data_IF_819336581868
#
_entry.id   IF_819336581868
#
_cell.length_a   1.000
_cell.length_b   1.000
_cell.length_c   1.000
_cell.angle_alpha   90.00
_cell.angle_beta   90.00
_cell.angle_gamma   90.00
#
_symmetry.space_group_name_H-M   'P 1'
#
loop_
_entity.id
_entity.type
_entity.pdbx_description
1 polymer ?
#
# COMPACT_ATOMS: atom_id res chain seq x y z
N UNK A 1 -7.32 15.21 4.03
CA UNK A 1 -5.82 14.85 3.74
C UNK A 1 -5.32 13.71 3.44
N UNK A 2 -4.73 13.70 2.45
CA UNK A 2 -4.21 12.00 1.71
C UNK A 2 -2.54 12.21 2.64
N UNK A 3 -2.82 10.96 2.71
CA UNK A 3 -1.46 10.16 2.82
C UNK A 3 -1.12 8.82 2.19
N UNK A 4 0.46 8.60 1.87
CA UNK A 4 0.66 7.07 1.09
C UNK A 4 1.06 6.57 2.63
N UNK A 5 0.44 5.09 2.10
CA UNK A 5 0.68 3.93 3.55
C UNK A 5 1.14 3.00 2.38
N UNK A 6 2.10 2.12 2.71
CA UNK A 6 2.64 1.06 2.17
C UNK A 6 1.90 -0.13 3.03
N UNK A 7 1.38 -0.91 2.32
CA UNK A 7 0.90 -2.29 3.10
C UNK A 7 1.54 -3.50 3.03
N UNK A 8 2.41 -3.83 3.92
CA UNK A 8 3.20 -4.59 3.56
C UNK A 8 2.45 -6.28 4.59
N UNK A 9 2.87 -7.21 3.50
CA UNK A 9 1.96 -8.69 3.75
C UNK A 9 2.84 -9.94 3.80
N UNK A 10 3.73 -9.62 4.61
CA UNK A 10 4.58 -10.55 4.89
C UNK A 10 4.54 -12.01 4.12
N UNK A 11 5.57 -12.97 3.09
CA UNK A 11 5.06 -14.25 2.96
C UNK A 11 4.23 -14.54 2.03
N UNK A 12 3.66 -13.44 1.55
CA UNK A 12 2.28 -13.82 0.34
C UNK A 12 2.47 -13.57 -0.58
N UNK A 13 2.49 -14.32 -1.52
CA UNK A 13 2.34 -14.10 -2.99
C UNK A 13 1.62 -13.57 -3.51
N UNK A 14 1.69 -12.80 -4.94
CA UNK A 14 0.43 -12.45 -5.63
C UNK A 14 -0.55 -13.01 -5.97
N UNK A 15 -0.84 -14.03 -6.48
CA UNK A 15 -1.22 -15.22 -7.21
C UNK A 15 -2.14 -15.46 -5.96
N UNK A 16 -2.10 -15.32 -4.33
CA UNK A 16 -2.94 -15.45 -3.41
C UNK A 16 -3.47 -14.54 -2.89
N UNK A 17 -3.11 -13.59 -3.39
CA UNK A 17 -3.58 -12.03 -2.65
C UNK A 17 -4.95 -11.38 -3.74
N UNK A 18 -5.72 -11.04 -3.51
CA UNK A 18 -6.89 -10.12 -4.43
C UNK A 18 -7.26 -8.64 -3.76
N UNK A 19 -7.77 -7.72 -4.58
CA UNK A 19 -8.01 -6.34 -4.39
C UNK A 19 -8.83 -6.09 -2.84
N UNK A 20 -10.26 -7.49 -3.03
CA UNK A 20 -11.13 -7.35 -2.20
C UNK A 20 -10.50 -7.96 -1.00
N UNK A 21 -9.96 -9.09 -0.75
CA UNK A 21 -9.56 -9.22 0.53
C UNK A 21 -7.98 -8.44 0.92
N UNK A 22 -7.74 -7.62 0.27
CA UNK A 22 -6.77 -6.46 0.66
C UNK A 22 -7.72 -5.47 1.34
N UNK A 23 -8.83 -4.93 0.75
CA UNK A 23 -9.52 -3.77 1.22
C UNK A 23 -9.79 -4.11 2.62
N UNK A 24 -11.04 -5.61 2.43
CA UNK A 24 -11.44 -5.87 3.91
C UNK A 24 -10.18 -5.94 4.72
N UNK A 25 -8.69 -6.68 4.52
CA UNK A 25 -8.20 -7.08 5.48
C UNK A 25 -8.00 -5.36 6.13
N UNK A 26 -7.22 -4.71 5.28
CA UNK A 26 -6.79 -3.22 5.79
C UNK A 26 -8.10 -2.09 6.63
N UNK A 27 -9.52 -2.61 6.16
CA UNK A 27 -10.65 -2.03 7.00
C UNK A 27 -10.75 -2.48 8.14
N UNK A 28 -10.82 -3.82 8.28
CA UNK A 28 -10.99 -4.29 9.19
C UNK A 28 -9.84 -4.02 10.55
N UNK A 29 -8.95 -3.42 10.05
CA UNK A 29 -7.91 -3.28 11.17
C UNK A 29 -7.49 -1.70 11.15
N UNK A 30 -7.69 -0.64 10.05
CA UNK A 30 -7.04 0.69 9.78
C UNK A 30 -7.92 1.72 9.70
N UNK A 31 -9.24 1.40 8.75
CA UNK A 31 -10.43 2.20 8.16
C UNK A 31 -11.81 2.34 9.27
N UNK A 32 -12.27 3.26 9.77
CA UNK A 32 -12.54 4.15 10.81
C UNK A 32 -14.39 3.57 9.47
N UNK A 33 -14.90 3.97 8.31
CA UNK A 33 -15.55 4.04 7.45
C UNK A 33 -16.35 2.69 7.31
N UNK A 34 -15.46 1.98 7.61
CA UNK A 34 -16.18 0.39 7.28
C UNK A 34 -16.03 -0.48 8.74
N UNK A 35 -15.42 -0.28 9.63
CA UNK A 35 -15.42 -0.35 10.78
C UNK A 35 -16.42 -0.39 12.38
N UNK A 36 -16.67 0.73 12.32
CA UNK A 36 -17.58 1.15 13.29
C UNK A 36 -18.32 0.82 14.62
N UNK A 37 -17.14 -0.23 14.69
CA UNK A 37 -17.33 -1.40 16.56
C UNK A 37 -16.58 -0.64 17.31
N UNK A 38 -15.48 0.17 16.97
CA UNK A 38 -14.91 1.45 17.75
C UNK A 38 -14.52 2.67 17.43
N UNK A 39 -14.72 3.03 18.69
CA UNK A 39 -14.24 4.96 18.30
C UNK A 39 -12.97 5.23 17.45
N UNK A 40 -13.92 6.23 16.98
CA UNK A 40 -13.02 6.77 16.17
C UNK A 40 -11.22 7.20 16.00
N UNK A 41 -11.00 7.61 17.30
CA UNK A 41 -9.77 7.40 17.42
C UNK A 41 -8.79 5.88 17.50
N UNK A 42 -9.48 5.20 17.73
CA UNK A 42 -8.94 3.57 17.08
C UNK A 42 -8.41 3.65 15.70
N UNK A 43 -9.08 4.42 14.94
CA UNK A 43 -8.50 4.05 13.88
C UNK A 43 -7.89 4.84 13.00
N UNK A 44 -7.03 4.44 12.42
CA UNK A 44 -6.06 4.83 11.44
C UNK A 44 -5.78 6.29 10.62
N UNK A 45 -7.32 6.14 9.76
CA UNK A 45 -7.78 6.53 9.19
C UNK A 45 -9.18 5.88 9.02
N UNK A 46 -9.92 7.83 8.22
CA UNK A 46 -11.42 7.84 7.82
C UNK A 46 -11.94 7.21 6.57
N UNK A 47 -11.41 6.74 5.52
CA UNK A 47 -11.37 6.03 4.33
C UNK A 47 -10.06 5.67 3.63
N UNK A 48 -10.08 4.87 2.42
CA UNK A 48 -8.41 4.59 2.12
C UNK A 48 -9.42 4.16 0.53
N UNK A 49 -8.21 4.11 -0.32
CA UNK A 49 -8.74 3.47 -1.43
C UNK A 49 -7.12 2.80 -1.78
N UNK A 50 -7.03 1.74 -2.48
CA UNK A 50 -5.81 1.01 -2.85
C UNK A 50 -5.24 1.74 -4.33
N UNK A 51 -3.99 2.14 -4.14
CA UNK A 51 -3.58 2.90 -5.30
C UNK A 51 -3.67 4.01 -5.38
N UNK A 52 -5.00 4.72 -5.36
CA UNK A 52 -5.65 6.03 -5.37
C UNK A 52 -4.66 7.03 -6.45
N UNK A 53 -4.38 8.18 -5.40
CA UNK A 53 -3.56 9.31 -5.83
C UNK A 53 -1.81 8.71 -6.28
N UNK A 54 -1.57 7.31 -5.62
CA UNK A 54 -0.10 6.98 -5.88
C UNK A 54 0.00 5.82 -7.15
N UNK A 55 -1.56 5.56 -7.76
CA UNK A 55 -1.57 4.46 -8.46
C UNK A 55 -0.63 4.28 -9.10
N UNK A 56 0.53 5.10 -9.93
CA UNK A 56 1.36 4.53 -10.48
C UNK A 56 2.86 4.47 -9.74
N UNK A 57 2.94 4.87 -8.59
CA UNK A 57 4.19 4.41 -7.70
C UNK A 57 4.86 3.18 -7.55
N UNK A 58 4.19 2.39 -7.89
CA UNK A 58 4.87 1.28 -7.64
C UNK A 58 5.40 0.52 -9.04
N UNK A 59 6.53 0.09 -9.56
CA UNK A 59 7.05 -0.14 -11.00
C UNK A 59 7.42 -1.58 -10.63
N UNK A 60 7.02 -2.49 -11.33
CA UNK A 60 7.12 -4.04 -11.56
C UNK A 60 7.35 -4.64 -12.45
N UNK A 61 7.31 -6.24 -12.63
CA UNK A 61 6.92 -6.57 -13.68
C UNK A 61 5.99 -7.18 -14.07
N UNK A 62 5.32 -7.21 -13.01
CA UNK A 62 3.84 -7.58 -13.15
C UNK A 62 3.10 -7.31 -11.52
N UNK A 63 1.92 -7.43 -11.26
CA UNK A 63 1.24 -6.16 -10.39
C UNK A 63 -0.59 -6.57 -10.67
N UNK A 64 -1.04 -5.72 -9.56
CA UNK A 64 -2.50 -5.38 -9.57
C UNK A 64 -2.64 -4.00 -9.61
N UNK A 65 -3.70 -3.47 -10.20
CA UNK A 65 -3.77 -2.05 -10.73
C UNK A 65 -4.97 -2.00 -9.51
N UNK A 66 -4.63 -0.94 -8.97
CA UNK A 66 -5.95 -0.34 -7.73
C UNK A 66 -6.74 0.94 -8.59
N UNK A 67 -7.74 1.58 -7.53
CA UNK A 67 -8.16 2.15 -8.21
C UNK A 67 -7.29 3.16 -8.43
N UNK A 68 -7.74 4.08 -9.24
CA UNK A 68 -7.19 5.62 -10.20
C UNK A 68 -7.98 6.75 -9.41
N UNK A 69 -7.26 7.77 -9.08
CA UNK A 69 -7.36 8.91 -8.80
C UNK A 69 -8.28 9.72 -10.07
N UNK A 70 -9.46 10.08 -9.65
CA UNK A 70 -9.89 10.70 -11.27
C UNK A 70 -8.65 11.93 -11.79
N UNK A 71 -8.27 12.36 -11.19
CA UNK A 71 -7.58 13.29 -11.57
C UNK A 71 -6.43 12.37 -12.44
N UNK A 72 -6.41 11.17 -12.42
CA UNK A 72 -5.04 10.18 -13.54
C UNK A 72 -6.00 9.68 -14.64
N UNK A 73 -7.30 9.79 -14.42
CA UNK A 73 -8.74 8.83 -15.06
C UNK A 73 -7.71 8.58 -16.60
N UNK A 74 -7.26 9.17 -17.13
CA UNK A 74 -6.60 9.34 -18.46
C UNK A 74 -5.68 7.52 -18.91
N UNK A 75 -5.90 7.37 -19.80
CA UNK A 75 -5.60 5.95 -20.23
C UNK A 75 -4.36 5.72 -20.09
N UNK A 76 -3.04 6.46 -19.98
CA UNK A 76 -1.75 6.64 -19.81
C UNK A 76 -1.40 6.13 -18.69
N UNK A 77 -1.47 5.09 -17.93
CA UNK A 77 -1.21 4.53 -17.21
C UNK A 77 0.46 4.15 -17.48
N UNK A 78 1.40 4.12 -16.88
CA UNK A 78 2.71 3.32 -17.69
C UNK A 78 1.82 2.01 -17.30
N UNK A 79 3.10 1.59 -18.46
CA UNK A 79 2.53 -0.12 -18.60
C UNK A 79 3.00 -1.11 -17.15
N UNK A 80 4.01 -0.43 -16.84
CA UNK A 80 4.43 -1.54 -15.72
C UNK A 80 4.79 -0.99 -14.37
N UNK A 81 3.34 0.19 -14.23
CA UNK A 81 3.33 0.98 -13.11
C UNK A 81 1.66 0.22 -12.52
N UNK A 82 1.73 -0.12 -10.80
CA UNK A 82 0.41 -1.08 -9.78
C UNK A 82 0.67 -0.72 -8.94
N UNK A 83 -0.61 -0.95 -8.33
CA UNK A 83 -0.82 -0.90 -6.81
C UNK A 83 -0.52 -1.58 -5.91
N UNK A 84 -0.51 -2.98 -6.18
CA UNK A 84 -0.23 -4.30 -5.43
C UNK A 84 0.81 -5.33 -6.44
N UNK A 85 1.78 -5.33 -5.56
CA UNK A 85 3.04 -5.89 -6.51
C UNK A 85 3.65 -7.38 -5.52
N UNK A 86 4.21 -7.65 -5.76
CA UNK A 86 5.13 -9.00 -5.13
C UNK A 86 6.52 -8.18 -4.98
N UNK A 87 7.65 -8.43 -3.44
CA UNK A 87 8.69 -7.67 -3.72
C UNK A 87 9.30 -8.81 -4.74
N UNK A 88 9.60 -9.36 -4.63
CA UNK A 88 11.26 -9.93 -6.17
C UNK A 88 10.14 -9.54 -7.72
N UNK A 89 9.09 -9.18 -7.83
CA UNK A 89 8.96 -8.05 -9.09
C UNK A 89 9.11 -6.47 -9.07
N UNK A 90 9.61 -5.92 -8.42
CA UNK A 90 9.93 -4.88 -8.49
C UNK A 90 10.79 -4.87 -9.05
N UNK A 91 11.01 -3.29 -9.89
CA UNK A 91 11.80 -2.90 -10.83
C UNK A 91 12.72 -1.49 -10.77
N UNK A 92 12.52 -1.10 -9.67
CA UNK A 92 12.51 -0.04 -8.99
C UNK A 92 12.16 0.29 -7.61
N UNK A 93 13.59 0.64 -7.36
CA UNK A 93 13.24 1.04 -6.20
C UNK A 93 12.35 1.94 -5.27
N UNK A 94 11.91 1.99 -3.97
CA UNK A 94 10.81 2.81 -3.63
C UNK A 94 11.77 3.64 -2.88
N UNK A 95 11.04 5.32 -3.22
CA UNK A 95 11.65 6.07 -2.58
C UNK A 95 10.82 6.40 -1.13
N UNK A 96 11.58 6.56 -0.56
CA UNK A 96 11.16 6.68 1.36
C UNK A 96 10.52 7.96 1.82
N UNK A 97 10.99 8.93 0.71
CA UNK A 97 10.16 10.19 0.82
C UNK A 97 8.98 10.02 0.07
N UNK A 98 8.31 9.29 -0.87
CA UNK A 98 6.85 8.97 -1.10
C UNK A 98 5.87 7.87 -0.14
N UNK A 99 6.52 7.55 1.17
CA UNK A 99 5.62 6.70 1.95
C UNK A 99 5.69 7.38 3.27
N UNK A 100 4.58 7.63 3.43
CA UNK A 100 4.36 7.78 4.80
C UNK A 100 4.18 7.50 5.77
N UNK A 101 3.59 5.98 5.90
CA UNK A 101 3.88 5.09 6.76
C UNK A 101 3.98 3.64 6.45
N UNK A 102 4.26 2.52 7.06
CA UNK A 102 4.53 1.19 6.37
C UNK A 102 3.21 0.65 7.25
N UNK A 103 2.38 -0.17 6.70
CA UNK A 103 1.09 -0.66 8.14
C UNK A 103 1.85 -2.28 7.46
N UNK A 104 1.50 -3.16 8.68
CA UNK A 104 1.77 -4.54 9.06
C UNK A 104 0.34 -5.17 9.39
N UNK A 105 0.12 -6.05 9.56
CA UNK A 105 -1.02 -6.78 10.17
C UNK A 105 -1.32 -6.78 11.50
N UNK A 106 -0.30 -5.79 12.31
CA UNK A 106 -0.48 -5.53 13.75
C UNK A 106 -0.12 -4.15 13.85
N UNK A 107 0.21 -3.52 13.13
CA UNK A 107 1.11 -2.20 13.87
C UNK A 107 1.08 -1.67 12.47
N UNK A 108 1.25 0.11 12.89
CA UNK A 108 1.69 1.22 11.66
C UNK A 108 2.85 1.44 12.04
N UNK A 109 3.59 2.09 11.28
CA UNK A 109 5.02 1.97 11.21
C UNK A 109 5.21 3.54 11.09
N UNK A 110 5.30 4.74 11.49
CA UNK A 110 5.41 6.15 11.07
C UNK A 110 6.91 6.72 11.58
N UNK A 111 8.08 5.86 11.98
CA UNK A 111 9.26 6.36 12.60
C UNK A 111 10.20 6.24 11.37
N UNK A 112 10.34 7.38 10.93
CA UNK A 112 11.49 7.86 9.82
C UNK A 112 12.49 6.87 9.49
N UNK A 113 13.18 6.55 10.54
CA UNK A 113 14.41 5.40 10.50
C UNK A 113 13.79 4.58 9.86
N UNK A 114 12.80 3.44 10.48
CA UNK A 114 11.95 2.43 10.89
C UNK A 114 11.72 2.07 9.48
N UNK A 115 10.99 3.13 8.53
CA UNK A 115 10.88 2.68 7.39
C UNK A 115 11.50 3.04 6.66
N UNK A 116 13.20 3.56 6.77
CA UNK A 116 13.97 3.34 5.81
C UNK A 116 14.43 2.03 5.96
N UNK A 117 14.70 1.10 7.17
CA UNK A 117 15.08 -0.02 7.33
C UNK A 117 14.28 -1.17 6.84
N UNK A 118 12.82 -0.83 6.65
CA UNK A 118 11.52 -1.89 5.95
C UNK A 118 11.85 -1.38 4.48
N UNK A 119 12.09 -0.28 4.13
CA UNK A 119 12.28 -0.08 2.98
C UNK A 119 13.64 -0.46 2.31
N UNK A 120 14.42 -0.36 2.76
CA UNK A 120 15.77 -1.36 2.26
C UNK A 120 15.77 -2.52 2.32
N UNK A 121 14.95 -3.10 2.98
CA UNK A 121 14.98 -4.55 2.74
C UNK A 121 13.60 -4.77 1.74
N UNK A 122 13.03 -4.26 1.52
CA UNK A 122 12.19 -4.35 0.59
C UNK A 122 12.81 -3.80 -1.39
N UNK A 123 13.61 -2.92 -1.13
CA UNK A 123 14.54 -2.61 -2.34
C UNK A 123 15.39 -3.58 -2.63
N UNK A 124 16.17 -4.31 -1.61
CA UNK A 124 17.34 -5.08 -1.71
C UNK A 124 16.69 -6.65 -1.78
N UNK A 125 15.00 -6.60 -2.08
CA UNK A 125 14.51 -8.01 -1.72
C UNK A 125 14.70 -9.18 -0.85
N UNK A 126 15.49 -8.82 0.56
CA UNK A 126 15.60 -9.04 1.09
C UNK A 126 14.49 -9.82 2.10
N UNK A 127 13.51 -9.49 2.32
CA UNK A 127 12.12 -9.98 2.81
C UNK A 127 11.08 -10.60 1.49
N UNK A 128 10.40 -11.15 1.69
CA UNK A 128 9.46 -11.73 0.96
C UNK A 128 8.18 -11.53 1.29
N UNK A 129 7.12 -10.94 0.03
CA UNK A 129 5.87 -11.09 0.25
C UNK A 129 5.04 -9.69 -0.55
N UNK A 130 3.62 -9.43 -0.22
CA UNK A 130 3.57 -8.51 -1.34
C UNK A 130 3.11 -7.33 -0.53
N UNK A 131 3.27 -6.45 -1.23
CA UNK A 131 3.10 -4.82 -0.91
C UNK A 131 2.13 -3.88 -2.01
N UNK A 132 1.05 -3.38 -0.93
CA UNK A 132 0.09 -2.37 -1.47
C UNK A 132 -0.01 -1.67 -1.61
N UNK A 133 -0.21 -0.75 -2.12
CA UNK A 133 -0.42 0.99 -2.60
C UNK A 133 -1.35 1.76 -1.46
N UNK A 134 -1.56 2.13 -0.74
CA UNK A 134 -2.90 2.70 0.19
C UNK A 134 -2.77 4.22 0.18
N UNK A 135 -3.93 4.58 -0.28
CA UNK A 135 -4.37 5.98 -0.69
C UNK A 135 -4.87 6.26 0.63
N UNK A 136 -4.46 6.99 1.68
CA UNK A 136 -4.98 6.89 2.89
C UNK A 136 -5.62 8.27 3.24
N UNK A 137 -6.97 8.25 3.90
CA UNK A 137 -7.47 10.16 4.06
C UNK A 137 -7.52 9.81 5.38
N UNK A 138 -7.33 11.16 5.95
CA UNK A 138 -7.78 11.63 6.92
C UNK A 138 -8.86 12.89 7.31
#
# INVERSE_FOLDING_TARGET
MHFTVLYLMKDEELDNVSLSEIEEDFSDRYCYCCGETRPRYQYYCDWFSIGGRWCDLLKANRGIRGERSWTNADEDSEPEAYSVVEIKDLTENIDIDMIYAIALKSTIIEDREKIGRYLDKINHQKIKGVIALIDCHD
#
